data_IF_564169867708
#
_entry.id   IF_564169867708
#
_cell.length_a   1.000
_cell.length_b   1.000
_cell.length_c   1.000
_cell.angle_alpha   90.00
_cell.angle_beta   90.00
_cell.angle_gamma   90.00
#
_symmetry.space_group_name_H-M   'P 1'
#
loop_
_entity.id
_entity.type
_entity.pdbx_description
1 polymer ?
#
# COMPACT_ATOMS: atom_id res chain seq x y z
N UNK A 1 8.55 -6.95 15.40
CA UNK A 1 7.86 -7.99 14.22
C UNK A 1 9.48 -7.31 12.81
N UNK A 2 9.38 -8.46 11.91
CA UNK A 2 10.35 -8.28 10.62
C UNK A 2 10.01 -6.26 10.18
N UNK A 3 9.12 -6.09 9.73
CA UNK A 3 8.86 -4.48 9.16
C UNK A 3 8.19 -3.49 9.74
N UNK A 4 8.01 -3.95 11.21
CA UNK A 4 7.68 -2.56 12.09
C UNK A 4 7.86 -1.11 11.50
N UNK A 5 8.85 -1.13 10.84
CA UNK A 5 8.92 0.51 10.98
C UNK A 5 8.33 0.99 9.68
N UNK A 6 8.39 -0.08 8.38
CA UNK A 6 7.28 -0.30 7.18
C UNK A 6 5.96 0.09 7.31
N UNK A 7 5.68 -0.58 8.24
CA UNK A 7 4.17 -0.68 8.67
C UNK A 7 3.57 0.89 9.41
N UNK A 8 4.83 0.84 10.12
CA UNK A 8 4.24 2.15 10.93
C UNK A 8 3.91 4.17 9.60
N UNK A 9 5.02 3.72 8.83
CA UNK A 9 4.95 4.83 7.52
C UNK A 9 3.49 4.47 6.97
N UNK A 10 3.13 2.75 6.75
CA UNK A 10 2.34 3.10 5.97
C UNK A 10 1.06 3.27 6.57
N UNK A 11 0.58 3.30 7.95
CA UNK A 11 -0.56 3.92 8.83
C UNK A 11 -0.20 5.34 8.52
N UNK A 12 0.63 5.80 9.04
CA UNK A 12 0.72 7.88 8.74
C UNK A 12 0.54 7.51 7.88
N UNK A 13 1.10 7.40 6.47
CA UNK A 13 0.92 8.11 4.78
C UNK A 13 -0.91 7.75 4.92
N UNK A 14 -1.26 6.59 5.33
CA UNK A 14 -2.41 6.58 5.21
C UNK A 14 -3.80 7.31 5.88
N UNK A 15 -3.01 7.91 7.06
CA UNK A 15 -3.66 8.89 8.23
C UNK A 15 -3.93 10.12 7.63
N UNK A 16 -2.14 10.56 7.08
CA UNK A 16 -1.81 12.11 6.96
C UNK A 16 -2.19 12.52 5.31
N UNK A 17 -1.62 11.46 4.73
CA UNK A 17 -1.36 12.21 3.09
C UNK A 17 -2.50 11.23 1.98
N UNK A 18 -2.89 10.29 2.46
CA UNK A 18 -3.32 10.04 1.17
C UNK A 18 -5.10 10.27 0.67
N UNK A 19 -5.62 11.34 1.50
CA UNK A 19 -6.80 12.25 0.91
C UNK A 19 -6.13 13.29 -0.02
N UNK A 20 -4.81 14.09 0.33
CA UNK A 20 -4.07 14.79 -0.28
C UNK A 20 -3.77 14.51 -1.51
N UNK A 21 -3.06 13.21 -1.83
CA UNK A 21 -2.67 12.47 -3.03
C UNK A 21 -4.08 12.17 -3.96
N UNK A 22 -4.82 11.74 -3.63
CA UNK A 22 -6.15 11.48 -4.56
C UNK A 22 -6.80 12.67 -4.60
N UNK A 23 -7.10 14.01 -3.80
CA UNK A 23 -7.11 15.69 -4.52
C UNK A 23 -6.32 15.15 -5.07
N UNK A 24 -5.08 14.98 -5.18
CA UNK A 24 -4.22 15.50 -6.07
C UNK A 24 -4.17 15.52 -7.74
N UNK A 25 -4.78 13.40 -7.65
CA UNK A 25 -4.58 12.64 -8.74
C UNK A 25 -6.32 13.32 -9.07
N UNK A 26 -6.99 13.64 -8.76
CA UNK A 26 -8.34 14.30 -9.18
C UNK A 26 -8.24 15.62 -9.90
N UNK A 27 -7.64 16.54 -9.36
CA UNK A 27 -7.57 17.23 -10.10
C UNK A 27 -6.68 17.48 -11.17
N UNK A 28 -5.92 16.77 -11.27
CA UNK A 28 -4.97 16.30 -12.82
C UNK A 28 -5.66 15.61 -13.71
N UNK A 29 -5.87 14.31 -13.58
CA UNK A 29 -6.96 13.66 -14.01
C UNK A 29 -8.62 13.71 -14.55
N UNK A 30 -9.08 13.88 -13.51
CA UNK A 30 -10.44 13.61 -13.28
C UNK A 30 -10.62 12.89 -12.68
N UNK A 31 -9.72 11.66 -12.30
CA UNK A 31 -10.46 10.68 -11.87
C UNK A 31 -10.68 11.04 -10.30
N UNK A 32 -11.27 9.84 -10.10
CA UNK A 32 -12.09 10.07 -8.38
C UNK A 32 -11.80 8.27 -8.02
N UNK A 33 -10.99 8.77 -7.67
CA UNK A 33 -10.38 7.19 -6.45
C UNK A 33 -11.12 6.97 -4.90
N UNK A 34 -11.60 5.74 -4.89
CA UNK A 34 -12.14 5.74 -3.38
C UNK A 34 -11.31 5.40 -2.00
N UNK A 35 -10.90 7.00 -2.11
CA UNK A 35 -9.58 7.32 -0.70
C UNK A 35 -10.23 6.25 0.71
N UNK A 36 -11.17 5.91 0.83
CA UNK A 36 -11.51 5.09 2.16
C UNK A 36 -11.02 3.66 1.60
N UNK A 37 -11.13 3.21 0.58
CA UNK A 37 -11.12 1.52 0.54
C UNK A 37 -8.95 1.94 0.10
N UNK A 38 -8.44 2.84 -0.38
CA UNK A 38 -6.92 2.92 -0.37
C UNK A 38 -6.41 3.42 1.34
N UNK A 39 -7.52 3.80 1.83
CA UNK A 39 -6.79 4.07 3.43
C UNK A 39 -6.88 2.55 4.29
N UNK A 40 -7.58 2.07 3.72
CA UNK A 40 -8.61 0.82 4.53
C UNK A 40 -6.97 -0.40 3.84
N UNK A 41 -6.54 -0.21 2.43
CA UNK A 41 -5.52 -1.33 1.84
C UNK A 41 -4.41 -0.87 2.37
N UNK A 42 -4.23 -0.06 2.86
CA UNK A 42 -2.68 0.51 3.26
C UNK A 42 -2.24 0.32 5.15
N UNK A 43 -3.26 0.58 5.43
CA UNK A 43 -3.75 0.11 6.98
C UNK A 43 -3.78 -2.06 7.33
N UNK A 44 -4.38 -2.23 6.84
CA UNK A 44 -4.18 -3.64 6.18
C UNK A 44 -2.90 -3.80 6.10
N UNK A 45 -2.38 -3.52 4.93
CA UNK A 45 -0.78 -3.80 4.73
C UNK A 45 0.31 -3.61 5.91
N UNK A 46 -0.25 -2.45 6.41
CA UNK A 46 0.50 -2.35 7.76
C UNK A 46 0.20 -3.53 8.81
N UNK A 47 -1.14 -3.80 9.13
CA UNK A 47 -1.66 -4.68 9.70
C UNK A 47 -0.49 -6.51 9.25
N UNK A 48 -0.52 -6.62 8.13
CA UNK A 48 0.06 -7.33 7.78
C UNK A 48 1.31 -7.64 7.69
N UNK A 49 2.04 -6.48 7.68
CA UNK A 49 3.46 -6.45 7.97
C UNK A 49 4.17 -6.76 9.75
N UNK A 50 2.76 -6.22 10.27
CA UNK A 50 2.94 -6.48 11.93
C UNK A 50 2.37 -7.81 12.05
N UNK A 51 2.46 -8.62 11.04
CA UNK A 51 2.66 -10.63 11.43
C UNK A 51 0.99 -11.02 11.97
N UNK A 52 0.00 -9.45 12.05
CA UNK A 52 -1.48 -9.86 12.01
C UNK A 52 -1.37 -11.02 11.58
N UNK A 53 -2.89 -12.00 12.22
CA UNK A 53 -2.93 -13.79 11.46
C UNK A 53 -4.52 -13.60 10.95
N UNK A 54 -4.47 -12.44 9.55
CA UNK A 54 -6.12 -12.71 8.83
C UNK A 54 -5.98 -12.27 7.32
N UNK A 55 -4.99 -12.53 7.00
CA UNK A 55 -5.00 -12.57 5.06
C UNK A 55 -4.82 -13.92 4.38
N UNK A 56 -6.11 -13.76 3.76
CA UNK A 56 -6.31 -14.78 3.10
C UNK A 56 -5.61 -14.60 1.77
N UNK A 57 -5.11 -15.33 0.21
CA UNK A 57 -4.52 -15.68 -0.36
C UNK A 57 -5.58 -13.76 -1.58
N UNK A 58 -7.01 -14.31 -1.42
CA UNK A 58 -7.76 -13.21 -1.80
C UNK A 58 -7.80 -12.12 -1.78
N UNK A 59 -7.46 -11.67 -0.03
CA UNK A 59 -7.43 -10.27 0.48
C UNK A 59 -5.81 -9.97 0.26
N UNK A 60 -4.76 -10.46 -0.02
CA UNK A 60 -3.89 -10.22 -0.22
C UNK A 60 -3.50 -9.92 -1.66
N UNK A 61 -4.52 -10.66 -2.59
CA UNK A 61 -4.26 -10.00 -4.17
C UNK A 61 -5.15 -8.63 -4.47
N UNK A 62 -6.25 -8.33 -3.66
CA UNK A 62 -6.89 -7.41 -3.62
C UNK A 62 -5.56 -6.47 -2.99
N UNK A 63 -5.25 -6.45 -2.15
CA UNK A 63 -4.47 -5.73 -1.19
C UNK A 63 -2.99 -5.18 -2.24
N UNK A 64 -2.55 -6.52 -3.16
CA UNK A 64 -1.45 -6.29 -3.84
C UNK A 64 -1.79 -5.21 -4.53
N UNK A 65 -3.20 -5.42 -5.82
CA UNK A 65 -3.43 -3.76 -6.81
C UNK A 65 -3.86 -2.72 -6.09
N UNK A 66 -4.31 -2.67 -5.22
CA UNK A 66 -4.47 -1.38 -4.43
C UNK A 66 -3.37 -0.50 -4.28
N UNK A 67 -2.43 -1.45 -3.49
CA UNK A 67 -0.70 -0.78 -3.03
C UNK A 67 -0.11 -0.61 -4.66
N UNK A 68 -0.19 -0.96 -5.77
CA UNK A 68 0.85 -0.54 -7.16
C UNK A 68 -0.47 0.21 -7.40
N UNK A 69 -1.59 0.72 -7.22
CA UNK A 69 -2.41 1.71 -7.83
C UNK A 69 -1.63 2.93 -7.04
N UNK A 70 -1.54 2.73 -5.75
CA UNK A 70 -1.50 4.08 -4.86
C UNK A 70 0.22 4.37 -5.10
N UNK A 71 1.17 3.39 -5.66
CA UNK A 71 2.68 3.25 -5.26
C UNK A 71 2.84 4.04 -7.05
N UNK A 72 1.89 3.89 -7.97
CA UNK A 72 1.73 4.76 -9.24
C UNK A 72 1.17 5.77 -9.08
N UNK A 73 0.02 6.71 -8.43
CA UNK A 73 -0.47 7.36 -8.39
C UNK A 73 0.81 8.53 -7.52
N UNK A 74 1.20 8.08 -6.40
CA UNK A 74 2.19 8.40 -5.36
C UNK A 74 3.64 8.87 -6.58
N UNK A 75 3.82 8.16 -6.57
CA UNK A 75 5.50 7.87 -7.70
C UNK A 75 4.93 9.73 -8.69
N UNK A 76 3.77 9.49 -9.33
CA UNK A 76 3.42 10.41 -10.26
C UNK A 76 3.09 11.87 -9.81
N UNK A 77 2.56 11.92 -8.57
CA UNK A 77 2.02 13.00 -7.52
C UNK A 77 3.09 13.62 -6.47
N UNK A 78 3.88 12.99 -6.33
CA UNK A 78 4.45 13.21 -4.96
C UNK A 78 5.44 14.69 -4.87
N UNK A 79 5.94 15.46 -5.73
CA UNK A 79 6.27 16.56 -6.39
C UNK A 79 5.06 17.36 -6.08
N UNK A 80 3.81 17.28 -6.05
CA UNK A 80 3.17 17.99 -6.19
C UNK A 80 2.13 18.16 -5.71
N UNK A 81 2.27 17.60 -3.88
CA UNK A 81 1.54 17.45 -2.67
C UNK A 81 2.56 17.73 -1.53
N UNK A 82 2.08 18.32 -0.12
CA UNK A 82 2.90 18.51 0.60
C UNK A 82 2.77 16.95 1.57
N UNK A 83 4.12 16.05 1.79
CA UNK A 83 4.01 14.55 2.44
C UNK A 83 4.48 15.02 3.54
N UNK A 84 3.45 14.72 4.89
CA UNK A 84 3.57 14.95 6.47
C UNK A 84 4.28 13.91 6.95
N UNK A 85 3.98 12.57 5.99
CA UNK A 85 4.50 11.52 6.51
C UNK A 85 5.42 11.42 6.97
N UNK A 86 6.52 11.00 7.90
CA UNK A 86 7.73 10.91 8.13
C UNK A 86 8.11 9.71 7.65
N UNK A 87 9.57 9.41 6.70
CA UNK A 87 9.65 8.32 5.89
C UNK A 87 10.03 8.18 4.72
N UNK A 88 10.15 7.06 4.22
CA UNK A 88 10.34 6.83 2.99
C UNK A 88 9.13 5.97 2.52
N UNK A 89 8.18 6.52 2.31
CA UNK A 89 6.71 5.89 1.70
C UNK A 89 6.51 5.15 0.19
N UNK A 90 7.81 5.69 -0.55
CA UNK A 90 7.72 4.34 -1.60
C UNK A 90 8.69 2.91 -1.46
N UNK A 91 9.72 2.78 -0.52
CA UNK A 91 10.11 2.17 0.21
C UNK A 91 9.54 1.02 1.19
N UNK A 92 8.41 1.59 1.82
CA UNK A 92 7.33 1.09 2.62
C UNK A 92 6.62 0.07 1.96
N UNK A 93 5.74 0.88 0.77
CA UNK A 93 4.71 0.64 -0.46
C UNK A 93 5.87 -0.86 -0.98
N UNK A 94 7.38 -0.57 -1.12
CA UNK A 94 7.69 -1.84 -2.17
C UNK A 94 7.95 -3.04 -0.87
N UNK A 95 8.08 -2.65 0.69
CA UNK A 95 8.17 -3.68 1.04
C UNK A 95 6.77 -4.70 1.33
N UNK A 96 6.13 -3.52 1.74
CA UNK A 96 4.23 -4.66 2.03
C UNK A 96 4.10 -5.24 0.58
N UNK A 97 4.11 -4.86 -0.56
CA UNK A 97 4.10 -5.71 -1.97
C UNK A 97 5.24 -6.60 -1.63
N UNK A 98 6.60 -6.76 -1.64
CA UNK A 98 7.19 -7.84 -1.96
C UNK A 98 6.93 -8.96 -1.18
N UNK A 99 6.11 -8.32 0.32
CA UNK A 99 6.19 -9.52 1.04
C UNK A 99 4.70 -9.89 1.15
N UNK A 100 4.00 -9.47 0.38
CA UNK A 100 2.96 -10.02 -0.29
C UNK A 100 2.74 -10.92 -1.43
N UNK A 101 3.77 -10.31 -2.54
CA UNK A 101 4.62 -11.30 -3.38
C UNK A 101 4.82 -12.18 -3.24
N UNK A 102 5.84 -12.65 -2.44
CA UNK A 102 6.39 -13.81 -1.60
C UNK A 102 5.64 -14.77 -1.45
N UNK A 103 4.40 -14.72 -0.46
CA UNK A 103 3.42 -15.28 -0.39
C UNK A 103 2.60 -15.91 -1.20
N UNK A 104 2.24 -14.60 -2.14
CA UNK A 104 1.62 -15.26 -3.75
C UNK A 104 2.17 -15.95 -4.33
N UNK A 105 3.49 -16.35 -4.69
CA UNK A 105 4.38 -16.56 -5.71
C UNK A 105 4.81 -18.18 -5.05
N UNK A 106 4.91 -18.17 -3.76
CA UNK A 106 5.46 -19.49 -3.05
C UNK A 106 4.04 -20.76 -3.49
N UNK A 107 2.71 -19.62 -3.79
CA UNK A 107 1.83 -20.56 -3.88
C UNK A 107 1.84 -21.30 -5.55
N UNK A 108 2.59 -20.26 -6.59
CA UNK A 108 3.00 -20.90 -8.23
C UNK A 108 3.54 -22.28 -7.81
N UNK A 109 4.45 -22.62 -7.51
CA UNK A 109 5.21 -23.75 -7.34
C UNK A 109 4.37 -24.88 -6.46
N UNK A 110 3.34 -24.94 -5.46
CA UNK A 110 2.64 -25.47 -5.14
C UNK A 110 1.93 -26.74 -5.57
N UNK A 111 1.47 -25.82 -7.01
CA UNK A 111 0.62 -26.28 -7.88
C UNK A 111 1.38 -26.90 -9.13
N UNK A 112 2.61 -27.24 -9.58
CA UNK A 112 3.61 -27.91 -10.36
C UNK A 112 3.68 -29.60 -9.85
N UNK A 113 3.85 -30.14 -8.76
CA UNK A 113 4.09 -31.45 -8.48
C UNK A 113 2.94 -32.31 -8.12
#
# INVERSE_FOLDING_TARGET
MKNSKAAKILRDFANQDMESLDNRVREYTGDVNNTEKRIKALNRAADFLDGKEDFSNKKLDNMFDILDGIKYDYKAFKEDFFVYTEGNIKKALNTAMDEIAEILYDREYDYER
#
